data_IF_829879126461
#
_entry.id   IF_829879126461
#
_cell.length_a   1.000
_cell.length_b   1.000
_cell.length_c   1.000
_cell.angle_alpha   90.00
_cell.angle_beta   90.00
_cell.angle_gamma   90.00
#
_symmetry.space_group_name_H-M   'P 1'
#
loop_
_entity.id
_entity.type
_entity.pdbx_description
1 polymer ?
#
# COMPACT_ATOMS: atom_id res chain seq x y z
N UNK A 1 7.41 -19.33 -13.93
CA UNK A 1 6.93 -17.03 -13.33
C UNK A 1 6.73 -17.64 -12.15
N UNK A 2 6.74 -16.56 -11.25
CA UNK A 2 6.97 -16.36 -9.81
C UNK A 2 5.74 -16.23 -9.07
N UNK A 3 4.71 -16.49 -8.37
CA UNK A 3 3.53 -15.91 -7.60
C UNK A 3 3.51 -15.48 -6.21
N UNK A 4 3.17 -14.36 -6.22
CA UNK A 4 3.15 -12.92 -5.59
C UNK A 4 2.40 -12.44 -5.10
N UNK A 5 2.29 -11.87 -3.68
CA UNK A 5 1.00 -11.98 -2.72
C UNK A 5 0.59 -9.71 -3.41
N UNK A 6 -0.45 -9.48 -3.70
CA UNK A 6 -0.49 -8.60 -4.18
C UNK A 6 -1.51 -7.77 -3.13
N UNK A 7 -1.32 -6.49 -2.60
CA UNK A 7 -2.71 -5.95 -1.90
C UNK A 7 -3.01 -4.56 -2.51
N UNK A 8 -4.30 -4.64 -2.84
CA UNK A 8 -5.16 -3.46 -3.44
C UNK A 8 -5.97 -2.92 -2.51
N UNK A 9 -5.80 -1.62 -2.06
CA UNK A 9 -6.01 -1.04 -1.09
C UNK A 9 -6.62 0.37 -1.45
N UNK A 10 -8.20 0.78 -0.82
CA UNK A 10 -8.12 2.18 -1.09
C UNK A 10 -8.13 3.22 0.21
N UNK A 11 -7.25 3.67 -0.05
CA UNK A 11 -7.19 4.66 1.25
C UNK A 11 -7.51 6.27 1.03
N UNK A 12 -7.68 7.01 2.00
CA UNK A 12 -7.96 8.38 1.75
C UNK A 12 -6.99 9.39 1.43
N UNK A 13 -7.34 10.13 0.80
CA UNK A 13 -6.35 11.15 0.09
C UNK A 13 -6.29 12.23 1.45
N UNK A 14 -5.64 12.00 2.13
CA UNK A 14 -4.76 12.69 3.44
C UNK A 14 -3.55 12.37 3.75
N UNK A 15 -2.78 13.54 4.25
CA UNK A 15 -1.78 13.48 4.53
C UNK A 15 -1.17 12.63 5.79
N UNK A 16 -0.56 11.99 6.00
CA UNK A 16 0.29 10.59 6.54
C UNK A 16 -0.62 9.41 6.53
N UNK A 17 -1.79 9.00 5.81
CA UNK A 17 -2.65 7.92 5.62
C UNK A 17 -1.67 6.83 5.05
N UNK A 18 -0.88 7.04 4.06
CA UNK A 18 0.22 5.80 3.59
C UNK A 18 1.55 5.57 4.33
N UNK A 19 1.47 6.36 5.23
CA UNK A 19 2.56 6.39 6.42
C UNK A 19 1.90 5.21 7.06
N UNK A 20 0.83 5.34 7.81
CA UNK A 20 -0.09 4.71 8.82
C UNK A 20 -0.14 3.39 8.54
N UNK A 21 -0.72 3.23 7.12
CA UNK A 21 -0.50 1.85 6.21
C UNK A 21 1.15 1.47 6.15
N UNK A 22 2.34 1.55 6.18
CA UNK A 22 3.32 1.71 6.21
C UNK A 22 3.79 1.09 7.03
N UNK A 23 3.06 2.24 8.28
CA UNK A 23 3.81 1.27 9.65
C UNK A 23 2.80 0.56 10.38
N UNK A 24 1.71 0.14 10.31
CA UNK A 24 1.14 -1.38 10.22
C UNK A 24 1.54 -2.44 9.68
N UNK A 25 1.72 -2.19 8.01
CA UNK A 25 2.77 -3.48 7.22
C UNK A 25 3.65 -4.01 8.02
N UNK A 26 4.39 -2.72 8.58
CA UNK A 26 6.28 -2.77 9.11
C UNK A 26 6.25 -3.71 10.49
N UNK A 27 4.81 -3.53 11.68
CA UNK A 27 4.57 -4.02 12.32
C UNK A 27 4.20 -5.15 12.12
N UNK A 28 3.64 -5.42 11.16
CA UNK A 28 2.98 -7.05 10.73
C UNK A 28 4.17 -7.72 10.11
N UNK A 29 5.44 -6.82 10.27
CA UNK A 29 6.33 -7.69 9.01
C UNK A 29 6.23 -7.89 7.88
N UNK A 30 5.66 -7.26 6.99
CA UNK A 30 5.58 -7.32 5.52
C UNK A 30 6.45 -6.63 4.80
N UNK A 31 6.88 -7.35 4.27
CA UNK A 31 8.10 -6.51 3.54
C UNK A 31 7.38 -5.90 2.51
N UNK A 32 7.93 -4.87 1.84
CA UNK A 32 6.91 -4.07 0.76
C UNK A 32 8.09 -4.11 -0.94
N UNK A 33 7.85 -5.02 -1.88
CA UNK A 33 8.93 -5.22 -3.13
C UNK A 33 8.50 -3.91 -3.65
N UNK A 34 7.17 -3.66 -4.19
CA UNK A 34 6.68 -2.41 -4.85
C UNK A 34 5.69 -2.44 -4.80
N UNK A 35 5.38 -0.75 -5.12
CA UNK A 35 4.37 -0.10 -4.61
C UNK A 35 3.88 1.28 -5.67
N UNK A 36 2.88 1.17 -6.16
CA UNK A 36 2.10 1.98 -6.98
C UNK A 36 1.11 2.69 -6.58
N UNK A 37 0.76 4.04 -6.73
CA UNK A 37 -0.49 4.90 -6.04
C UNK A 37 -0.94 5.79 -7.28
N UNK A 38 -2.06 5.85 -7.16
CA UNK A 38 -3.02 6.40 -8.39
C UNK A 38 -4.10 7.07 -7.71
N UNK A 39 -4.26 8.39 -7.12
CA UNK A 39 -4.78 9.39 -6.91
C UNK A 39 -5.61 9.75 -7.52
N UNK A 40 -6.71 10.47 -6.80
CA UNK A 40 -7.89 11.56 -7.39
C UNK A 40 -8.08 12.39 -5.71
N UNK A 41 -9.37 12.82 -6.30
CA UNK A 41 -9.40 14.35 -5.22
C UNK A 41 -9.52 13.92 -3.96
N UNK A 42 -10.78 12.70 -3.68
CA UNK A 42 -11.04 12.19 -2.13
C UNK A 42 -10.17 10.91 -1.96
N UNK A 43 -9.67 10.19 -2.77
CA UNK A 43 -9.12 8.62 -2.28
C UNK A 43 -8.15 8.42 -3.23
N UNK A 44 -7.23 7.87 -3.19
CA UNK A 44 -6.16 7.15 -3.50
C UNK A 44 -5.99 5.26 -3.61
N UNK A 45 -6.01 5.04 -4.96
CA UNK A 45 -5.88 3.25 -4.93
C UNK A 45 -3.80 3.27 -4.67
N UNK A 46 -3.94 2.40 -3.97
CA UNK A 46 -2.20 1.48 -3.45
C UNK A 46 -2.79 0.47 -3.99
N UNK A 47 -1.45 -0.10 -5.13
CA UNK A 47 -1.12 -1.62 -5.12
C UNK A 47 0.38 -1.41 -5.20
N UNK A 48 0.39 -2.94 -3.94
CA UNK A 48 1.53 -3.39 -3.55
C UNK A 48 2.06 -4.33 -3.97
N UNK A 49 2.93 -5.06 -4.49
CA UNK A 49 3.62 -6.72 -4.16
C UNK A 49 4.62 -6.48 -3.11
N UNK A 50 3.92 -7.84 -2.00
CA UNK A 50 4.57 -7.72 -0.83
C UNK A 50 4.53 -8.83 -0.61
N UNK A 51 5.51 -9.19 0.08
CA UNK A 51 6.60 -11.21 1.23
C UNK A 51 6.47 -11.17 2.59
#
# INVERSE_FOLDING_TARGET
MKIVNQLSLFLENRPGTLAKLCQALAKAKVNILALSVSDAVDHAVVRMVVD
#
